data_IF_130577418585
#
_entry.id   IF_130577418585
#
_cell.length_a   1.000
_cell.length_b   1.000
_cell.length_c   1.000
_cell.angle_alpha   90.00
_cell.angle_beta   90.00
_cell.angle_gamma   90.00
#
_symmetry.space_group_name_H-M   'P 1'
#
loop_
_entity.id
_entity.type
_entity.pdbx_description
1 polymer ?
#
# COMPACT_ATOMS: atom_id res chain seq x y z
N UNK A 1 -3.19 -22.41 13.90
CA UNK A 1 -3.76 -20.99 13.18
C UNK A 1 -4.69 -20.97 12.58
N UNK A 2 -5.81 -20.49 12.74
CA UNK A 2 -7.18 -20.20 11.76
C UNK A 2 -6.48 -19.26 10.55
N UNK A 3 -5.90 -20.08 9.31
CA UNK A 3 -6.09 -19.10 8.20
C UNK A 3 -7.05 -18.40 7.48
N UNK A 4 -7.40 -17.12 7.60
CA UNK A 4 -8.44 -16.87 7.42
C UNK A 4 -8.43 -16.29 5.95
N UNK A 5 -8.61 -17.16 5.25
CA UNK A 5 -8.35 -17.19 3.22
C UNK A 5 -9.08 -15.54 2.92
N UNK A 6 -10.25 -15.31 3.60
CA UNK A 6 -10.95 -14.06 3.01
C UNK A 6 -10.05 -12.88 3.08
N UNK A 7 -8.99 -12.71 3.31
CA UNK A 7 -7.74 -11.62 3.48
C UNK A 7 -7.75 -11.71 1.76
N UNK A 8 -6.90 -12.53 1.23
CA UNK A 8 -7.05 -12.69 -0.75
C UNK A 8 -7.89 -12.08 -1.33
N UNK A 9 -8.94 -11.94 -0.96
CA UNK A 9 -9.94 -11.25 -1.73
C UNK A 9 -10.17 -9.53 -1.60
N UNK A 10 -8.88 -8.80 -0.86
CA UNK A 10 -8.75 -7.72 -0.87
C UNK A 10 -7.86 -6.75 -1.42
N UNK A 11 -8.58 -6.03 -2.09
CA UNK A 11 -8.00 -5.31 -3.62
C UNK A 11 -6.58 -4.89 -3.51
N UNK A 12 -6.48 -4.13 -2.26
CA UNK A 12 -5.52 -3.41 -1.16
C UNK A 12 -4.29 -4.18 -0.88
N UNK A 13 -4.18 -5.50 -0.43
CA UNK A 13 -3.56 -6.68 -0.45
C UNK A 13 -2.91 -7.22 -1.72
N UNK A 14 -3.12 -7.28 -3.19
CA UNK A 14 -2.95 -7.55 -4.48
C UNK A 14 -1.88 -6.15 -4.59
N UNK A 15 -2.45 -4.92 -4.28
CA UNK A 15 -1.61 -3.90 -4.74
C UNK A 15 -0.59 -4.12 -4.24
N UNK A 16 -0.42 -3.93 -2.77
CA UNK A 16 0.78 -4.21 -2.03
C UNK A 16 1.60 -5.31 -2.61
N UNK A 17 1.24 -6.31 -2.52
CA UNK A 17 2.00 -7.22 -3.01
C UNK A 17 3.01 -7.13 -4.61
N UNK A 18 1.56 -6.21 -5.44
CA UNK A 18 2.53 -5.77 -6.38
C UNK A 18 3.96 -5.20 -6.63
N UNK A 19 2.98 -3.89 -5.66
CA UNK A 19 4.25 -3.15 -4.82
C UNK A 19 5.74 -3.76 -4.49
N UNK A 20 5.47 -4.52 -3.58
CA UNK A 20 6.47 -5.54 -2.88
C UNK A 20 7.70 -6.02 -3.90
N UNK A 21 6.76 -6.61 -4.91
CA UNK A 21 7.45 -7.19 -6.16
C UNK A 21 9.03 -6.32 -6.71
N UNK A 22 8.78 -5.36 -7.09
CA UNK A 22 9.73 -4.58 -7.50
C UNK A 22 10.81 -4.02 -6.81
N UNK A 23 10.24 -3.67 -5.51
CA UNK A 23 10.91 -3.46 -4.47
C UNK A 23 11.89 -4.43 -3.80
N UNK A 24 11.45 -5.81 -3.89
CA UNK A 24 12.29 -6.76 -3.32
C UNK A 24 13.63 -6.94 -5.00
N UNK A 25 12.73 -6.80 -5.49
CA UNK A 25 13.98 -7.31 -7.04
C UNK A 25 15.21 -6.10 -7.28
N UNK A 26 14.63 -4.77 -6.49
CA UNK A 26 15.92 -3.60 -6.67
C UNK A 26 16.93 -3.91 -5.18
N UNK A 27 16.24 -4.52 -4.45
CA UNK A 27 17.48 -4.65 -3.14
C UNK A 27 18.28 -6.01 -3.38
N UNK A 28 17.53 -7.03 -4.65
CA UNK A 28 18.80 -7.98 -5.38
C UNK A 28 19.46 -7.05 -6.30
N UNK A 29 19.61 -5.72 -6.53
CA UNK A 29 20.05 -5.14 -7.82
C UNK A 29 19.80 -5.08 -9.04
N UNK A 30 18.33 -5.76 -9.33
CA UNK A 30 17.38 -6.05 -10.51
C UNK A 30 17.07 -4.26 -10.35
N UNK A 31 17.15 -3.45 -11.11
CA UNK A 31 16.58 -2.55 -11.21
C UNK A 31 15.76 -1.92 -12.50
N UNK A 32 15.01 -2.54 -12.12
CA UNK A 32 13.28 -2.56 -13.20
C UNK A 32 12.75 -1.34 -13.25
N UNK A 33 12.72 -0.28 -12.22
CA UNK A 33 12.10 0.91 -12.23
C UNK A 33 13.21 1.85 -12.59
N UNK A 34 12.98 3.18 -13.50
CA UNK A 34 13.63 4.07 -13.60
C UNK A 34 14.26 4.64 -12.12
N UNK A 35 15.27 5.20 -12.51
CA UNK A 35 15.89 6.35 -10.90
C UNK A 35 14.75 7.26 -10.94
N UNK A 36 13.99 8.20 -11.73
CA UNK A 36 13.24 9.03 -12.13
C UNK A 36 11.85 8.44 -11.38
N UNK A 37 11.72 7.22 -11.19
CA UNK A 37 10.17 7.08 -10.37
C UNK A 37 10.44 7.37 -8.88
N UNK A 38 11.61 6.60 -8.05
CA UNK A 38 11.38 7.16 -6.66
C UNK A 38 11.37 8.70 -6.90
N UNK A 39 12.03 8.74 -7.13
CA UNK A 39 11.95 10.89 -7.22
C UNK A 39 10.05 11.76 -7.43
N UNK A 40 9.95 10.90 -7.98
CA UNK A 40 8.41 11.58 -8.57
C UNK A 40 7.59 10.70 -7.64
N UNK A 41 7.97 9.47 -7.36
CA UNK A 41 6.84 8.83 -6.32
C UNK A 41 7.44 9.58 -4.40
N UNK A 42 8.20 9.84 -4.68
CA UNK A 42 8.51 10.63 -3.17
C UNK A 42 7.75 11.91 -3.15
N UNK A 43 8.10 12.44 -4.45
CA UNK A 43 7.39 14.04 -4.26
C UNK A 43 6.13 14.06 -3.98
N UNK A 44 5.57 13.02 -5.32
CA UNK A 44 3.91 13.10 -4.96
C UNK A 44 3.20 12.68 -3.15
N UNK A 45 3.84 11.91 -2.84
CA UNK A 45 3.95 11.01 -1.51
C UNK A 45 4.10 11.95 -0.53
N UNK A 46 5.28 13.15 -0.56
CA UNK A 46 5.60 14.15 0.58
C UNK A 46 4.48 15.41 0.53
N UNK A 47 3.84 15.96 -0.75
CA UNK A 47 2.64 16.48 -1.19
C UNK A 47 1.34 15.62 -0.78
N UNK A 48 0.96 14.68 -0.78
CA UNK A 48 0.07 14.33 -0.10
C UNK A 48 -0.01 13.67 1.64
N UNK A 49 1.20 13.35 2.16
CA UNK A 49 1.08 13.98 3.65
C UNK A 49 1.21 15.29 3.76
N UNK A 50 1.50 16.09 3.06
CA UNK A 50 1.43 17.65 4.00
C UNK A 50 -0.05 17.86 4.21
N UNK A 51 -0.66 17.31 2.63
CA UNK A 51 -2.48 17.64 2.58
C UNK A 51 -3.11 17.05 3.77
N UNK A 52 -2.08 15.90 4.87
CA UNK A 52 -2.69 15.34 5.39
C UNK A 52 -3.56 14.04 5.10
N UNK A 53 -3.58 13.42 3.64
CA UNK A 53 -4.36 12.51 2.99
C UNK A 53 -4.17 11.00 3.38
N UNK A 54 -2.52 11.30 3.49
CA UNK A 54 -2.19 9.81 3.60
C UNK A 54 -2.09 9.38 5.37
N UNK A 55 -2.23 10.50 6.34
CA UNK A 55 -1.85 10.16 7.87
C UNK A 55 -2.94 10.90 8.71
N UNK A 56 -4.35 10.90 7.95
CA UNK A 56 -5.55 11.83 8.50
C UNK A 56 -5.95 10.16 9.53
N UNK A 57 -6.18 10.18 10.75
CA UNK A 57 -6.35 9.30 11.99
C UNK A 57 -7.77 9.07 11.86
N UNK A 58 -8.40 9.83 11.08
CA UNK A 58 -9.93 9.93 11.26
C UNK A 58 -10.86 8.94 9.63
N UNK A 59 -10.17 8.54 9.16
CA UNK A 59 -10.64 8.08 8.06
C UNK A 59 -10.48 6.36 8.33
N UNK A 60 -11.43 5.66 7.95
CA UNK A 60 -11.63 4.02 8.01
C UNK A 60 -10.86 3.31 6.95
N UNK A 61 -9.89 2.45 7.14
CA UNK A 61 -9.04 1.97 6.20
C UNK A 61 -9.74 1.42 4.76
N UNK A 62 -10.67 2.46 4.16
CA UNK A 62 -10.96 1.87 2.92
C UNK A 62 -10.57 1.61 1.73
N UNK A 63 -9.64 0.92 1.49
CA UNK A 63 -9.01 0.04 0.80
C UNK A 63 -8.59 -1.19 1.47
N UNK A 64 -8.56 -1.11 2.85
CA UNK A 64 -8.11 -2.68 3.59
C UNK A 64 -9.49 -3.09 4.21
N UNK A 65 -10.69 -3.75 3.31
CA UNK A 65 -11.83 -3.99 3.66
C UNK A 65 -12.07 -5.32 4.38
N UNK A 66 -10.66 -6.25 4.74
CA UNK A 66 -11.64 -6.75 5.83
C UNK A 66 -11.78 -6.70 7.40
N UNK A 67 -11.77 -4.90 7.55
CA UNK A 67 -12.34 -4.79 8.67
C UNK A 67 -14.00 -5.23 8.60
N UNK A 68 -14.09 -6.29 9.56
CA UNK A 68 -15.64 -7.12 10.06
C UNK A 68 -16.35 -4.82 11.14
N UNK A 69 -17.33 -4.82 10.35
CA UNK A 69 -18.16 -4.04 11.15
C UNK A 69 -18.52 -4.73 12.45
N UNK A 70 -17.92 -4.22 13.55
CA UNK A 70 -18.58 -4.23 15.09
C UNK A 70 -19.75 -3.62 14.49
N UNK A 71 -20.99 -3.96 14.87
CA UNK A 71 -22.07 -3.51 14.85
C UNK A 71 -22.83 -2.06 15.26
N UNK A 72 -23.28 -1.03 14.33
CA UNK A 72 -24.32 -0.53 14.59
C UNK A 72 -25.44 -1.21 15.14
#
# INVERSE_FOLDING_TARGET
MNFDWSRFKNYGLWVSILALIPMILSAFGVHIVPEEYQTITNTILSILVALGIVNNPTTQAKWFNDDKRIGK
#
